data_IF_123165204728
#
_entry.id   IF_123165204728
#
_cell.length_a   1.000
_cell.length_b   1.000
_cell.length_c   1.000
_cell.angle_alpha   90.00
_cell.angle_beta   90.00
_cell.angle_gamma   90.00
#
_symmetry.space_group_name_H-M   'P 1'
#
loop_
_entity.id
_entity.type
_entity.pdbx_description
1 polymer ?
#
# COMPACT_ATOMS: atom_id res chain seq x y z
N UNK A 1 -3.03 11.71 37.57
CA UNK A 1 -2.39 10.63 36.64
C UNK A 1 -3.09 10.41 35.52
N UNK A 2 -4.23 10.92 35.50
CA UNK A 2 -5.06 11.02 34.25
C UNK A 2 -4.68 11.52 32.99
N UNK A 3 -4.05 12.97 33.16
CA UNK A 3 -3.55 13.65 31.82
C UNK A 3 -2.31 12.80 31.24
N UNK A 4 -1.43 12.77 31.68
CA UNK A 4 -0.22 11.47 30.71
C UNK A 4 -1.18 10.38 29.70
N UNK A 5 -2.35 9.60 30.11
CA UNK A 5 -2.71 8.96 29.55
C UNK A 5 -3.59 9.60 28.18
N UNK A 6 -4.26 10.62 28.51
CA UNK A 6 -5.03 11.42 27.37
C UNK A 6 -3.89 12.12 26.34
N UNK A 7 -2.88 12.31 27.03
CA UNK A 7 -1.72 13.40 26.00
C UNK A 7 -1.09 12.30 25.12
N UNK A 8 -0.71 10.63 25.91
CA UNK A 8 -0.48 9.72 24.50
C UNK A 8 -1.21 9.37 24.09
N UNK A 9 -2.47 9.44 24.30
CA UNK A 9 -3.47 8.45 22.97
C UNK A 9 -3.37 9.77 21.97
N UNK A 10 -3.44 11.20 22.56
CA UNK A 10 -3.72 12.40 21.07
C UNK A 10 -1.97 12.07 20.33
N UNK A 11 -1.19 11.97 20.86
CA UNK A 11 0.06 11.93 20.01
C UNK A 11 0.02 10.80 19.29
N UNK A 12 -0.11 9.35 19.66
CA UNK A 12 -0.16 7.90 18.85
C UNK A 12 -1.39 8.25 17.74
N UNK A 13 -2.46 9.20 18.34
CA UNK A 13 -3.45 9.40 16.83
C UNK A 13 -2.83 10.60 15.46
N UNK A 14 -2.10 11.19 16.18
CA UNK A 14 -1.45 12.35 15.35
C UNK A 14 -0.47 11.56 14.78
N UNK A 15 0.41 10.57 14.98
CA UNK A 15 1.65 9.53 14.32
C UNK A 15 1.22 8.77 13.26
N UNK A 16 0.16 8.11 13.55
CA UNK A 16 -0.97 7.07 12.81
C UNK A 16 -1.52 8.03 11.38
N UNK A 17 -1.68 9.68 11.74
CA UNK A 17 -2.75 9.67 10.58
C UNK A 17 -1.75 10.38 9.82
N UNK A 18 -0.20 10.78 10.00
CA UNK A 18 0.86 11.33 8.96
C UNK A 18 0.79 9.81 8.33
N UNK A 19 1.48 8.28 9.10
CA UNK A 19 1.88 7.32 8.19
C UNK A 19 0.42 6.66 7.41
N UNK A 20 -1.04 6.99 7.80
CA UNK A 20 -1.83 6.55 7.17
C UNK A 20 -2.39 7.49 5.61
N UNK A 21 -2.18 8.95 6.08
CA UNK A 21 -2.28 9.74 4.53
C UNK A 21 -1.18 9.78 3.81
N UNK A 22 0.05 9.09 4.07
CA UNK A 22 1.49 8.25 3.19
C UNK A 22 0.86 7.35 2.15
N UNK A 23 0.22 6.12 3.15
CA UNK A 23 -0.10 5.05 2.65
C UNK A 23 -1.23 5.03 1.56
N UNK A 24 -2.45 6.35 1.87
CA UNK A 24 -3.51 6.86 1.00
C UNK A 24 -2.88 7.02 -0.29
N UNK A 25 -2.23 7.60 -0.06
CA UNK A 25 -1.46 8.47 -1.41
C UNK A 25 -0.76 7.81 -1.81
N UNK A 26 0.01 6.90 -1.57
CA UNK A 26 0.77 5.64 -2.22
C UNK A 26 -0.11 4.53 -3.23
N UNK A 27 -1.66 4.13 -1.98
CA UNK A 27 -2.56 3.12 -3.11
C UNK A 27 -3.04 4.29 -4.24
N UNK A 28 -3.43 5.79 -3.70
CA UNK A 28 -3.88 6.22 -4.86
C UNK A 28 -2.74 6.64 -6.57
N UNK A 29 -1.46 6.54 -6.13
CA UNK A 29 -0.78 6.63 -6.94
C UNK A 29 -0.57 5.21 -7.78
N UNK A 30 -0.84 4.14 -7.24
CA UNK A 30 -0.64 2.93 -7.63
C UNK A 30 -2.26 2.20 -8.53
N UNK A 31 -3.28 3.00 -8.01
CA UNK A 31 -4.38 2.45 -8.39
C UNK A 31 -4.58 3.33 -9.74
N UNK A 32 -4.21 4.82 -9.87
CA UNK A 32 -4.58 5.85 -10.50
C UNK A 32 -3.45 5.85 -11.30
N UNK A 33 -2.32 5.65 -11.49
CA UNK A 33 -1.23 5.92 -12.42
C UNK A 33 -1.61 4.89 -13.30
N UNK A 34 -1.71 3.55 -13.33
CA UNK A 34 -1.96 3.12 -14.19
C UNK A 34 -3.35 3.35 -14.50
N UNK A 35 -4.37 3.73 -14.29
CA UNK A 35 -5.54 3.98 -15.11
C UNK A 35 -5.76 5.19 -15.73
N UNK A 36 -4.84 6.37 -15.49
CA UNK A 36 -4.68 7.60 -16.05
C UNK A 36 -3.65 7.02 -17.27
N UNK A 37 -2.96 6.48 -17.61
CA UNK A 37 -1.95 5.71 -18.67
C UNK A 37 -2.89 5.22 -19.52
N UNK A 38 -3.53 4.01 -18.97
CA UNK A 38 -4.47 3.45 -19.59
C UNK A 38 -5.74 4.35 -20.28
N UNK A 39 -6.30 5.35 -19.92
CA UNK A 39 -6.89 5.93 -20.73
C UNK A 39 -6.58 6.75 -21.64
N UNK A 40 -5.19 7.49 -21.20
CA UNK A 40 -4.41 8.23 -22.20
C UNK A 40 -4.01 7.24 -23.45
N UNK A 41 -3.66 6.51 -23.25
CA UNK A 41 -3.02 5.30 -24.57
C UNK A 41 -4.56 4.62 -24.96
N UNK A 42 -5.35 4.56 -24.94
CA UNK A 42 -6.16 3.77 -25.18
C UNK A 42 -7.02 4.86 -26.24
N UNK A 43 -7.51 5.94 -25.41
CA UNK A 43 -7.41 7.36 -26.20
C UNK A 43 -7.05 7.87 -27.20
N UNK A 44 -5.76 7.73 -27.36
CA UNK A 44 -4.99 7.41 -28.58
C UNK A 44 -4.87 6.32 -29.36
N UNK A 45 -5.05 5.40 -29.37
CA UNK A 45 -5.23 4.03 -30.12
C UNK A 45 -6.77 4.11 -30.77
N UNK A 46 -7.77 4.21 -29.64
CA UNK A 46 -9.10 4.50 -30.23
C UNK A 46 -9.33 5.60 -31.49
N UNK A 47 -8.45 6.55 -31.33
CA UNK A 47 -8.39 7.50 -32.15
C UNK A 47 -7.65 7.32 -33.32
N UNK A 48 -6.47 6.37 -33.39
CA UNK A 48 -5.84 5.90 -34.38
C UNK A 48 -6.62 4.63 -35.18
N UNK A 49 -7.11 3.77 -34.48
CA UNK A 49 -8.04 2.79 -34.79
C UNK A 49 -9.10 2.77 -35.34
N UNK A 50 -10.01 4.02 -35.03
CA UNK A 50 -11.55 4.48 -35.42
C UNK A 50 -12.51 3.73 -34.70
N UNK A 51 -11.89 2.37 -33.28
CA UNK A 51 -12.11 1.64 -32.80
C UNK A 51 -13.15 2.13 -31.95
N UNK A 52 -13.88 3.92 -31.57
CA UNK A 52 -14.62 4.34 -30.84
C UNK A 52 -14.07 4.43 -29.48
N UNK A 53 -14.14 3.33 -28.47
CA UNK A 53 -13.92 3.26 -26.88
C UNK A 53 -13.24 1.73 -26.62
N UNK A 54 -13.49 1.15 -27.84
CA UNK A 54 -13.12 -0.30 -27.53
C UNK A 54 -11.76 -1.00 -26.65
N UNK A 55 -10.89 -0.09 -27.46
CA UNK A 55 -9.61 -0.16 -26.74
C UNK A 55 -9.35 0.28 -25.29
N UNK A 56 -9.55 1.27 -25.24
CA UNK A 56 -9.70 1.91 -23.80
C UNK A 56 -10.50 1.70 -22.66
N UNK A 57 -11.72 1.11 -23.13
CA UNK A 57 -12.16 -0.35 -22.42
C UNK A 57 -11.60 -1.37 -21.97
N UNK A 58 -10.79 -2.05 -23.01
CA UNK A 58 -10.19 -3.27 -22.85
C UNK A 58 -8.98 -2.71 -21.68
N UNK A 59 -8.19 -1.56 -22.22
CA UNK A 59 -7.07 -1.12 -21.21
C UNK A 59 -7.50 -0.76 -20.14
N UNK A 60 -8.90 -0.18 -19.63
CA UNK A 60 -8.86 -0.20 -18.45
C UNK A 60 -9.73 -1.24 -17.65
N UNK A 61 -10.14 -2.24 -18.26
CA UNK A 61 -10.02 -3.57 -17.17
C UNK A 61 -8.70 -4.12 -17.05
N UNK A 62 -8.04 -4.48 -17.73
CA UNK A 62 -6.98 -4.98 -17.91
C UNK A 62 -5.99 -3.74 -17.00
N UNK A 63 -5.75 -2.38 -16.75
CA UNK A 63 -4.92 -2.31 -15.40
C UNK A 63 -6.06 -2.53 -14.47
N UNK A 64 -6.92 -2.36 -14.62
CA UNK A 64 -7.84 -3.17 -13.02
C UNK A 64 -7.35 -4.05 -12.62
N UNK A 65 -7.43 -5.57 -13.72
CA UNK A 65 -6.98 -6.79 -13.13
C UNK A 65 -5.30 -6.70 -12.82
N UNK A 66 -4.32 -6.10 -13.33
CA UNK A 66 -3.28 -5.40 -13.22
C UNK A 66 -2.89 -4.90 -11.68
N UNK A 67 -3.69 -3.93 -10.90
CA UNK A 67 -3.42 -3.55 -10.36
C UNK A 67 -4.24 -4.03 -8.99
N UNK A 68 -5.33 -4.91 -9.21
CA UNK A 68 -5.43 -6.20 -7.97
C UNK A 68 -4.12 -7.49 -7.92
N UNK A 69 -3.45 -7.57 -8.72
CA UNK A 69 -2.35 -8.23 -8.49
C UNK A 69 -1.30 -8.01 -8.32
N UNK A 70 -0.79 -6.50 -8.63
CA UNK A 70 -0.05 -5.48 -7.79
C UNK A 70 -0.48 -5.72 -6.55
N UNK A 71 -1.83 -5.47 -6.36
CA UNK A 71 -2.12 -5.05 -4.48
C UNK A 71 -2.07 -6.54 -3.67
N UNK A 72 -1.86 -7.67 -4.07
CA UNK A 72 -1.84 -9.27 -3.66
C UNK A 72 -0.27 -9.17 -3.43
N UNK A 73 0.57 -8.81 -4.32
CA UNK A 73 2.12 -9.03 -4.28
C UNK A 73 2.40 -8.60 -3.22
N UNK A 74 2.17 -6.87 -2.99
CA UNK A 74 2.42 -6.19 -2.07
C UNK A 74 1.94 -6.40 -0.75
N UNK A 75 0.77 -7.25 -0.53
CA UNK A 75 0.03 -7.08 0.46
C UNK A 75 0.76 -8.31 1.37
N UNK A 76 1.34 -9.52 0.34
CA UNK A 76 2.09 -10.97 0.73
C UNK A 76 3.71 -10.59 0.72
N UNK A 77 3.95 -9.26 0.32
CA UNK A 77 5.54 -8.74 1.04
C UNK A 77 5.43 -8.33 1.88
N UNK A 78 4.70 -7.53 2.40
CA UNK A 78 4.48 -6.75 4.12
C UNK A 78 4.43 -7.70 5.04
N UNK A 79 3.62 -8.85 4.35
CA UNK A 79 3.00 -9.88 5.89
C UNK A 79 4.77 -10.45 5.81
N UNK A 80 5.48 -10.63 4.96
CA UNK A 80 6.81 -11.35 5.08
C UNK A 80 7.87 -10.57 5.73
N UNK A 81 7.68 -9.24 6.05
CA UNK A 81 8.34 -8.55 6.75
C UNK A 81 8.10 -8.48 8.11
N UNK A 82 6.74 -8.65 8.16
CA UNK A 82 6.23 -8.50 9.71
C UNK A 82 6.98 -10.37 10.38
N UNK A 83 6.99 -11.02 9.66
CA UNK A 83 7.44 -12.50 10.34
C UNK A 83 8.57 -12.40 10.14
N UNK A 84 9.77 -11.33 9.69
CA UNK A 84 10.99 -11.28 10.23
C UNK A 84 11.14 -10.24 11.17
N UNK A 85 10.28 -9.09 11.67
CA UNK A 85 10.17 -8.26 12.58
C UNK A 85 9.96 -8.77 13.77
N UNK A 86 8.99 -10.22 13.84
CA UNK A 86 8.56 -10.83 14.89
C UNK A 86 9.83 -11.91 15.38
N UNK A 87 10.59 -12.71 14.23
CA UNK A 87 11.72 -13.09 14.58
C UNK A 87 12.64 -12.66 15.56
N UNK A 88 12.91 -11.10 15.24
CA UNK A 88 14.11 -10.58 15.46
C UNK A 88 13.54 -10.00 16.58
N UNK A 89 12.03 -9.73 17.00
CA UNK A 89 11.53 -9.32 18.42
C UNK A 89 11.57 -10.90 19.51
N UNK A 90 11.45 -11.95 19.03
CA UNK A 90 11.74 -13.03 19.88
C UNK A 90 13.17 -12.96 20.33
N UNK A 91 14.17 -12.82 19.22
CA UNK A 91 16.07 -13.48 19.64
C UNK A 91 16.51 -12.17 20.80
N UNK A 92 15.79 -11.29 20.05
CA UNK A 92 16.31 -10.40 21.23
C UNK A 92 15.45 -9.92 22.64
N UNK A 93 14.55 -10.72 23.06
CA UNK A 93 13.95 -11.47 24.12
C UNK A 93 14.58 -12.87 24.83
N UNK A 94 14.69 -13.57 24.26
CA UNK A 94 15.62 -14.27 24.68
C UNK A 94 17.26 -14.01 24.94
N UNK A 95 18.13 -13.07 24.14
CA UNK A 95 19.56 -12.54 24.53
C UNK A 95 19.30 -11.94 26.04
N UNK A 96 18.00 -11.05 25.87
CA UNK A 96 18.16 -10.47 27.13
C UNK A 96 17.92 -11.29 28.25
N UNK A 97 17.14 -12.68 28.35
CA UNK A 97 16.81 -13.66 29.40
C UNK A 97 17.84 -13.94 29.82
N UNK A 98 19.04 -14.54 28.50
CA UNK A 98 19.94 -14.92 28.78
C UNK A 98 21.20 -13.99 29.69
N UNK A 99 21.28 -12.93 29.28
CA UNK A 99 22.04 -12.18 30.01
C UNK A 99 21.71 -11.79 31.60
N UNK A 100 20.50 -12.32 32.11
CA UNK A 100 20.32 -11.93 33.50
C UNK A 100 20.15 -13.18 34.26
N UNK A 101 21.00 -14.24 33.96
CA UNK A 101 21.37 -15.42 34.88
C UNK A 101 22.36 -15.67 34.72
#
# INVERSE_FOLDING_TARGET
>A
MSDESQQDLKEQHKQFRTKTFRFILELIVIFGGPALAALFAGRYLDGVYGTGRTITIILLIFTFILSWVITIWRTRQIEREFDKTEKKLRQTKKEKEVDTV
#
